data_IF_299942805896
#
_entry.id   IF_299942805896
#
_cell.length_a   1.000
_cell.length_b   1.000
_cell.length_c   1.000
_cell.angle_alpha   90.00
_cell.angle_beta   90.00
_cell.angle_gamma   90.00
#
_symmetry.space_group_name_H-M   'P 1'
#
loop_
_entity.id
_entity.type
_entity.pdbx_description
1 polymer ?
#
# COMPACT_ATOMS: atom_id res chain seq x y z
N UNK A 1 -16.88 -45.29 2.18
CA UNK A 1 -17.60 -44.61 2.36
C UNK A 1 -17.27 -43.26 1.71
N UNK A 2 -16.51 -42.62 0.87
CA UNK A 2 -16.27 -41.77 0.12
C UNK A 2 -16.79 -40.17 0.45
N UNK A 3 -16.37 -39.24 2.01
CA UNK A 3 -17.35 -38.27 1.99
C UNK A 3 -17.14 -36.81 1.08
N UNK A 4 -17.94 -37.00 -0.35
CA UNK A 4 -17.44 -35.35 -1.17
C UNK A 4 -17.97 -34.37 -0.08
N UNK A 5 -16.84 -33.43 0.05
CA UNK A 5 -17.17 -32.21 0.57
C UNK A 5 -17.45 -31.43 -0.84
N UNK A 6 -18.82 -31.47 -1.05
CA UNK A 6 -19.02 -30.32 -1.98
C UNK A 6 -19.20 -28.88 -1.31
N UNK A 7 -18.15 -27.92 -1.17
CA UNK A 7 -18.32 -26.49 -0.76
C UNK A 7 -18.76 -25.86 -1.86
N UNK A 8 -19.43 -25.40 -1.84
CA UNK A 8 -20.56 -23.97 -2.72
C UNK A 8 -19.28 -22.99 -2.39
N UNK A 9 -19.61 -22.06 -3.37
CA UNK A 9 -18.45 -21.21 -3.53
C UNK A 9 -18.99 -20.41 -2.44
N UNK A 10 -18.05 -19.44 -1.37
CA UNK A 10 -18.41 -18.50 -0.33
C UNK A 10 -18.76 -17.71 -0.76
N UNK A 11 -20.10 -17.05 -0.75
CA UNK A 11 -20.38 -15.80 -1.02
C UNK A 11 -18.84 -14.82 -1.37
N UNK A 12 -18.23 -13.65 -1.82
CA UNK A 12 -17.35 -12.86 -1.42
C UNK A 12 -17.63 -11.79 -0.01
N UNK A 13 -19.02 -11.62 0.43
CA UNK A 13 -19.06 -11.48 1.73
C UNK A 13 -18.10 -11.93 2.77
N UNK A 14 -18.46 -13.33 2.65
CA UNK A 14 -17.55 -14.18 3.79
C UNK A 14 -15.95 -14.51 3.65
N UNK A 15 -15.41 -13.76 2.38
CA UNK A 15 -14.09 -13.71 2.38
C UNK A 15 -13.26 -11.89 3.17
N UNK A 16 -14.40 -11.34 3.38
CA UNK A 16 -14.10 -10.18 4.11
C UNK A 16 -13.73 -10.23 5.60
N UNK A 17 -14.01 -10.89 6.26
CA UNK A 17 -14.57 -11.30 7.17
C UNK A 17 -12.91 -12.22 7.79
N UNK A 18 -12.20 -13.12 7.10
CA UNK A 18 -11.00 -14.12 7.05
C UNK A 18 -9.96 -12.80 7.11
N UNK A 19 -10.11 -11.93 6.29
CA UNK A 19 -8.42 -11.18 6.14
C UNK A 19 -8.19 -10.27 7.32
N UNK A 20 -9.37 -9.58 8.19
CA UNK A 20 -9.77 -8.27 9.03
C UNK A 20 -9.81 -6.97 8.36
N UNK A 21 -9.66 -7.21 7.11
CA UNK A 21 -10.15 -5.92 6.03
C UNK A 21 -11.15 -6.08 6.26
N UNK A 22 -11.78 -4.63 6.25
CA UNK A 22 -13.19 -4.64 5.86
C UNK A 22 -12.92 -3.51 5.28
N UNK A 23 -13.12 -3.19 4.18
CA UNK A 23 -13.54 -2.45 3.30
C UNK A 23 -14.96 -1.62 2.91
N UNK A 24 -15.59 -0.65 4.12
CA UNK A 24 -16.89 -0.35 3.94
C UNK A 24 -17.07 1.34 3.46
N UNK A 25 -15.50 1.85 3.08
CA UNK A 25 -15.95 3.15 2.90
C UNK A 25 -16.47 3.80 1.22
N UNK A 26 -17.46 4.64 1.08
CA UNK A 26 -17.85 5.40 0.34
C UNK A 26 -16.54 5.54 -1.04
N UNK A 27 -15.27 6.10 -0.33
CA UNK A 27 -14.58 6.63 -1.29
C UNK A 27 -13.05 6.09 -0.58
N UNK A 28 -12.31 5.05 -0.96
CA UNK A 28 -11.10 4.68 -0.22
C UNK A 28 -10.10 4.66 -1.45
N UNK A 29 -9.41 5.26 -0.56
CA UNK A 29 -8.01 5.64 -1.05
C UNK A 29 -6.62 4.35 -0.96
N UNK A 30 -6.28 3.99 -2.01
CA UNK A 30 -5.58 2.73 -1.94
C UNK A 30 -3.96 3.36 -1.62
N UNK A 31 -2.91 3.15 -0.80
CA UNK A 31 -1.57 4.08 -1.21
C UNK A 31 -0.79 2.55 -1.20
N UNK A 32 -0.01 2.73 -2.06
CA UNK A 32 1.39 1.59 -2.28
C UNK A 32 2.98 1.69 -2.93
N UNK A 33 3.06 1.94 -1.38
CA UNK A 33 4.67 1.57 -1.71
C UNK A 33 5.34 1.06 -2.82
N UNK A 34 5.83 2.16 -3.48
CA UNK A 34 7.14 1.22 -4.83
C UNK A 34 8.10 2.12 -4.43
N UNK A 35 8.69 1.34 -3.27
CA UNK A 35 10.18 1.90 -2.62
C UNK A 35 11.14 0.95 -3.52
N UNK A 36 12.49 0.71 -2.83
CA UNK A 36 13.29 -0.22 -3.62
C UNK A 36 13.14 -1.48 -2.73
N UNK A 37 12.52 -1.25 -1.33
CA UNK A 37 12.45 -2.35 -0.92
C UNK A 37 11.45 -3.08 -1.27
N UNK A 38 10.44 -2.49 -1.84
CA UNK A 38 9.24 -3.78 -2.10
C UNK A 38 10.15 -4.69 -3.61
N UNK A 39 11.21 -4.58 -3.90
CA UNK A 39 11.91 -5.26 -4.62
C UNK A 39 11.74 -7.05 -4.03
N UNK A 40 12.39 -7.55 -2.61
CA UNK A 40 12.66 -8.29 -1.67
C UNK A 40 12.25 -7.65 -0.19
N UNK A 41 12.11 -8.87 0.80
CA UNK A 41 12.39 -9.36 1.71
C UNK A 41 13.27 -8.69 2.21
N UNK A 42 14.84 -8.94 1.39
CA UNK A 42 16.29 -8.94 1.94
C UNK A 42 16.95 -8.10 1.72
N UNK A 43 17.64 -7.36 2.12
CA UNK A 43 18.56 -5.99 1.86
C UNK A 43 19.28 -6.52 0.83
N UNK A 44 20.11 -7.43 1.02
CA UNK A 44 21.42 -8.27 -0.08
C UNK A 44 20.44 -7.94 -1.44
N UNK A 45 19.22 -8.83 -1.53
CA UNK A 45 18.62 -9.41 -2.71
C UNK A 45 18.23 -7.75 -2.73
N UNK A 46 18.07 -6.93 -2.24
CA UNK A 46 17.24 -5.70 -2.74
C UNK A 46 18.43 -4.57 -3.47
N UNK A 47 19.47 -4.76 -3.09
CA UNK A 47 20.67 -4.16 -3.12
C UNK A 47 21.31 -4.83 -5.11
N UNK A 48 21.10 -6.15 -5.07
CA UNK A 48 21.24 -7.06 -6.22
C UNK A 48 20.39 -6.38 -7.72
N UNK A 49 18.77 -6.48 -7.25
CA UNK A 49 17.75 -6.52 -8.00
C UNK A 49 17.29 -4.98 -8.39
N UNK A 50 17.95 -3.74 -7.85
CA UNK A 50 17.57 -2.54 -7.83
C UNK A 50 18.63 -1.98 -8.89
N UNK A 51 19.38 -2.91 -9.36
CA UNK A 51 20.80 -2.54 -10.50
C UNK A 51 20.47 -3.54 -11.68
N UNK A 52 19.07 -3.89 -11.30
CA UNK A 52 18.79 -4.59 -12.82
C UNK A 52 17.98 -4.34 -13.49
N UNK A 53 17.92 -4.27 -14.87
CA UNK A 53 16.97 -3.25 -15.80
C UNK A 53 15.69 -2.93 -15.42
N UNK A 54 14.62 -2.22 -15.80
CA UNK A 54 13.41 -2.12 -15.00
C UNK A 54 12.48 -3.39 -15.13
N UNK A 55 12.08 -4.15 -16.50
CA UNK A 55 11.80 -5.23 -17.05
C UNK A 55 11.75 -6.20 -15.51
N UNK A 56 13.29 -6.60 -15.45
CA UNK A 56 13.94 -7.52 -13.98
C UNK A 56 13.04 -6.94 -12.71
N UNK A 57 13.00 -5.79 -12.89
CA UNK A 57 12.65 -5.26 -11.40
C UNK A 57 10.79 -5.53 -10.84
N UNK A 58 10.38 -5.28 -12.12
CA UNK A 58 8.57 -5.30 -12.43
C UNK A 58 8.35 -6.91 -11.99
N UNK A 59 9.30 -7.99 -12.45
CA UNK A 59 9.18 -9.17 -12.17
C UNK A 59 9.51 -9.88 -11.04
N UNK A 60 10.09 -8.92 -9.91
CA UNK A 60 10.23 -9.01 -8.53
C UNK A 60 9.11 -9.76 -7.62
N UNK A 61 9.66 -11.07 -7.33
CA UNK A 61 8.14 -11.67 -6.61
C UNK A 61 7.57 -10.79 -5.50
N UNK A 62 7.82 -9.89 -4.47
CA UNK A 62 7.31 -9.12 -3.59
C UNK A 62 6.92 -7.98 -4.46
N UNK A 63 7.08 -7.63 -5.33
CA UNK A 63 6.70 -6.10 -5.88
C UNK A 63 5.32 -6.70 -6.66
N UNK A 64 5.34 -8.21 -7.81
CA UNK A 64 3.86 -9.21 -7.96
C UNK A 64 3.13 -8.97 -7.18
N UNK A 65 3.76 -9.74 -5.92
CA UNK A 65 2.34 -10.37 -4.85
C UNK A 65 1.82 -8.79 -4.45
N UNK A 66 3.11 -7.04 -4.32
CA UNK A 66 2.09 -6.73 -4.08
C UNK A 66 0.86 -5.96 -5.23
N UNK A 67 1.31 -6.12 -6.71
CA UNK A 67 -0.13 -5.68 -7.35
C UNK A 67 -0.78 -6.48 -7.20
N UNK A 68 -1.10 -7.86 -7.20
CA UNK A 68 -1.91 -9.04 -6.61
C UNK A 68 -2.86 -8.59 -5.68
N UNK A 69 -1.97 -7.85 -4.17
CA UNK A 69 -2.98 -7.61 -2.82
C UNK A 69 -3.39 -6.23 -3.45
N UNK A 70 -2.82 -5.19 -4.43
CA UNK A 70 -3.86 -4.58 -5.06
C UNK A 70 -5.10 -4.85 -5.92
N UNK A 71 -4.67 -5.60 -6.59
CA UNK A 71 -5.68 -6.17 -7.27
C UNK A 71 -6.92 -6.78 -6.22
N UNK A 72 -6.67 -7.17 -5.50
CA UNK A 72 -7.77 -7.99 -4.59
C UNK A 72 -8.24 -7.35 -4.18
N UNK A 73 -7.86 -6.12 -3.14
CA UNK A 73 -8.41 -4.64 -2.43
C UNK A 73 -9.24 -4.20 -3.17
N UNK A 74 -8.86 -3.81 -4.61
CA UNK A 74 -9.84 -2.87 -5.69
C UNK A 74 -10.88 -4.50 -5.78
N UNK A 75 -10.73 -5.17 -6.43
CA UNK A 75 -11.91 -6.00 -6.44
C UNK A 75 -12.76 -6.68 -5.22
N UNK A 76 -12.47 -6.33 -4.18
CA UNK A 76 -13.43 -6.16 -2.84
C UNK A 76 -14.31 -5.06 -2.29
N UNK A 77 -13.84 -4.22 -3.36
CA UNK A 77 -14.80 -2.48 -2.62
C UNK A 77 -15.95 -2.50 -3.25
N UNK A 78 -16.73 -2.29 -2.52
CA UNK A 78 -18.11 -2.10 -2.68
C UNK A 78 -18.64 -1.33 -4.24
N UNK A 79 -19.76 -1.65 -5.31
CA UNK A 79 -19.89 -1.45 -6.39
C UNK A 79 -19.92 -0.07 -6.63
N UNK A 80 -21.00 0.65 -5.10
CA UNK A 80 -21.29 2.13 -5.43
C UNK A 80 -20.91 2.58 -4.25
N UNK A 81 -19.25 2.11 -4.04
CA UNK A 81 -17.94 3.40 -3.79
C UNK A 81 -17.36 3.70 -4.70
N UNK A 82 -16.19 4.80 -4.81
CA UNK A 82 -15.29 5.57 -5.02
C UNK A 82 -14.19 4.79 -4.75
N UNK A 83 -13.02 4.95 -5.30
CA UNK A 83 -11.64 4.88 -5.42
C UNK A 83 -11.35 5.38 -6.14
N UNK A 84 -9.61 5.47 -5.63
CA UNK A 84 -8.58 6.09 -6.05
C UNK A 84 -7.74 5.01 -5.54
N UNK A 85 -5.98 5.19 -6.68
CA UNK A 85 -4.92 4.53 -6.29
C UNK A 85 -3.50 4.89 -6.49
N UNK A 86 -2.91 5.65 -5.84
CA UNK A 86 -1.83 6.56 -5.33
C UNK A 86 -0.60 5.44 -5.30
N UNK A 87 0.38 5.43 -5.95
CA UNK A 87 1.71 5.01 -5.88
C UNK A 87 2.35 6.06 -5.12
N UNK A 88 3.50 5.73 -4.43
CA UNK A 88 3.99 6.70 -3.46
C UNK A 88 5.81 5.63 -3.50
N UNK A 89 6.69 6.95 -3.51
CA UNK A 89 8.36 6.34 -3.16
C UNK A 89 8.96 7.44 -2.04
N UNK A 90 9.53 8.09 -2.67
CA UNK A 90 10.03 9.69 -2.12
C UNK A 90 8.54 10.98 -2.31
N UNK A 91 8.17 10.66 -4.08
CA UNK A 91 6.54 11.31 -4.34
C UNK A 91 5.80 10.60 -4.14
N UNK A 92 4.84 11.66 -4.49
CA UNK A 92 3.50 10.61 -3.88
C UNK A 92 2.20 10.94 -5.36
N UNK A 93 1.58 10.24 -5.68
CA UNK A 93 0.51 10.62 -7.01
C UNK A 93 -0.53 9.37 -7.30
N UNK A 94 -1.56 9.51 -8.34
CA UNK A 94 -2.56 8.72 -8.54
C UNK A 94 -1.54 8.00 -9.87
N UNK A 95 -1.85 6.58 -9.92
CA UNK A 95 -1.47 5.79 -10.59
C UNK A 95 -1.55 6.25 -12.37
N UNK A 96 -2.90 6.67 -11.93
CA UNK A 96 -2.98 6.89 -13.41
C UNK A 96 -3.12 8.35 -13.64
N UNK A 97 -2.16 9.13 -14.30
CA UNK A 97 -2.18 10.54 -14.21
C UNK A 97 -3.39 11.85 -14.02
N UNK A 98 -4.01 10.95 -15.25
CA UNK A 98 -5.11 11.60 -15.95
C UNK A 98 -6.39 11.79 -14.64
N UNK A 99 -6.16 11.07 -13.68
CA UNK A 99 -7.14 10.84 -12.77
C UNK A 99 -6.79 11.68 -11.66
N UNK A 100 -6.13 12.71 -11.63
CA UNK A 100 -5.44 13.58 -10.43
C UNK A 100 -6.35 14.36 -9.92
N UNK A 101 -6.94 14.22 -8.59
CA UNK A 101 -8.18 14.47 -8.00
C UNK A 101 -9.42 14.54 -8.53
N UNK A 102 -9.41 13.35 -8.93
CA UNK A 102 -10.67 12.68 -9.06
C UNK A 102 -10.87 11.51 -8.51
N UNK A 103 -12.47 10.87 -8.41
CA UNK A 103 -12.70 9.78 -7.38
C UNK A 103 -12.84 9.19 -9.09
N UNK A 104 -12.66 7.73 -8.88
CA UNK A 104 -13.22 6.66 -9.97
C UNK A 104 -14.30 5.78 -9.47
N UNK A 105 -15.00 5.40 -9.69
CA UNK A 105 -16.21 4.80 -9.71
C UNK A 105 -15.68 2.90 -9.59
N UNK A 106 -15.98 2.36 -8.71
CA UNK A 106 -15.65 0.93 -8.63
C UNK A 106 -16.38 0.39 -9.43
N UNK A 107 -17.34 0.72 -9.81
CA UNK A 107 -18.15 -0.11 -10.92
C UNK A 107 -17.69 -0.11 -12.22
N UNK A 108 -16.56 0.84 -12.43
CA UNK A 108 -16.33 1.16 -13.45
C UNK A 108 -15.52 -0.04 -14.11
N UNK A 109 -15.52 -0.63 -14.58
CA UNK A 109 -14.63 -1.87 -15.01
C UNK A 109 -13.26 -1.64 -15.99
N UNK A 110 -13.58 -1.11 -16.91
CA UNK A 110 -12.78 -0.50 -17.77
C UNK A 110 -11.68 0.23 -17.13
N UNK A 111 -12.09 1.56 -16.22
CA UNK A 111 -11.49 2.25 -15.42
C UNK A 111 -10.77 1.24 -14.57
N UNK A 112 -10.71 0.54 -14.23
CA UNK A 112 -10.35 -0.33 -12.94
C UNK A 112 -9.08 -1.16 -13.67
N UNK A 113 -9.16 -1.69 -14.99
CA UNK A 113 -8.40 -2.46 -16.03
C UNK A 113 -7.35 -0.99 -16.26
N UNK A 114 -7.82 0.00 -16.75
CA UNK A 114 -6.52 0.92 -17.35
C UNK A 114 -5.79 1.38 -15.54
N UNK A 115 -5.94 0.85 -14.86
CA UNK A 115 -5.42 1.19 -13.36
C UNK A 115 -4.51 0.37 -13.26
N UNK A 116 -5.03 -1.21 -13.41
CA UNK A 116 -4.26 -2.13 -12.85
C UNK A 116 -3.52 -2.39 -13.96
N UNK A 117 -3.52 -2.02 -15.79
CA UNK A 117 -2.19 -1.83 -16.78
C UNK A 117 -1.41 -1.11 -15.90
N UNK A 118 -1.55 0.40 -15.62
CA UNK A 118 -0.44 1.26 -15.35
C UNK A 118 0.33 0.60 -14.24
N UNK A 119 -0.38 0.26 -12.90
CA UNK A 119 0.30 -0.75 -12.12
C UNK A 119 1.70 -1.47 -12.21
N UNK A 120 0.93 -2.19 -13.39
CA UNK A 120 2.23 -3.38 -14.07
C UNK A 120 3.27 -2.59 -14.80
N UNK A 121 2.99 -1.06 -15.37
CA UNK A 121 4.28 -0.55 -15.61
C UNK A 121 5.45 -0.01 -14.56
N UNK A 122 4.89 0.14 -13.38
CA UNK A 122 5.56 0.53 -12.27
C UNK A 122 6.73 0.09 -11.92
N UNK A 123 7.63 0.57 -11.60
CA UNK A 123 9.36 0.22 -11.13
C UNK A 123 9.22 0.55 -9.91
N UNK A 124 9.71 -0.35 -8.88
CA UNK A 124 10.17 -0.32 -7.54
C UNK A 124 11.75 0.43 -7.60
N UNK A 125 11.77 1.72 -6.93
CA UNK A 125 12.81 2.62 -6.55
C UNK A 125 12.67 3.69 -5.70
N UNK A 126 13.98 4.37 -5.34
CA UNK A 126 14.19 5.08 -4.29
C UNK A 126 13.91 4.46 -3.06
N UNK A 127 13.42 5.72 -2.16
CA UNK A 127 12.77 5.16 -1.15
C UNK A 127 11.69 5.49 -0.68
N UNK A 128 11.40 5.76 1.06
CA UNK A 128 10.03 5.57 1.28
C UNK A 128 9.71 7.29 1.94
N UNK A 129 9.04 8.23 1.32
CA UNK A 129 8.27 9.57 2.40
C UNK A 129 6.76 8.89 2.59
N UNK A 130 6.76 8.71 4.17
CA UNK A 130 5.04 8.91 4.42
C UNK A 130 4.31 9.57 4.42
N UNK A 131 4.88 10.78 4.99
CA UNK A 131 5.22 12.32 4.79
C UNK A 131 3.89 12.49 3.84
N UNK A 132 4.72 12.59 2.46
CA UNK A 132 4.43 13.18 0.88
C UNK A 132 3.07 12.25 0.81
N UNK A 133 2.86 11.13 1.16
CA UNK A 133 1.61 10.06 0.79
C UNK A 133 0.46 10.58 1.11
N UNK A 134 0.75 10.82 2.91
CA UNK A 134 -0.06 11.56 3.65
C UNK A 134 -0.35 12.70 3.52
N UNK A 135 0.28 13.69 3.26
CA UNK A 135 -0.27 15.19 2.65
C UNK A 135 -0.89 15.02 1.53
N UNK A 136 -0.73 13.85 0.44
CA UNK A 136 -1.23 14.16 -1.02
C UNK A 136 -2.61 13.19 -0.74
N UNK A 137 -2.55 12.26 0.35
CA UNK A 137 -4.33 12.31 0.75
C UNK A 137 -5.45 12.72 1.43
N UNK A 138 -4.59 13.38 2.32
CA UNK A 138 -5.05 15.14 2.77
C UNK A 138 -5.53 16.02 1.80
N UNK A 139 -4.78 16.11 0.63
CA UNK A 139 -5.47 17.04 0.04
C UNK A 139 -6.21 16.74 -1.18
N UNK A 140 -6.91 15.31 -0.98
CA UNK A 140 -7.91 14.89 -2.05
C UNK A 140 -9.12 15.54 -1.57
N UNK A 141 -10.00 15.90 -2.47
CA UNK A 141 -11.44 17.23 -2.27
C UNK A 141 -12.27 16.13 -3.35
N UNK A 142 -13.25 15.56 -2.66
CA UNK A 142 -13.67 15.48 -1.10
C UNK A 142 -12.63 14.63 -0.36
N UNK A 143 -12.39 14.43 0.45
CA UNK A 143 -11.51 13.51 1.73
C UNK A 143 -11.48 11.91 1.37
N UNK A 144 -10.64 11.07 1.30
CA UNK A 144 -10.69 9.41 1.21
C UNK A 144 -11.46 9.57 3.14
N UNK A 145 -12.70 8.38 2.59
CA UNK A 145 -13.39 8.07 4.26
C UNK A 145 -12.76 6.94 4.49
N UNK A 146 -11.93 6.09 3.90
CA UNK A 146 -11.10 4.99 4.06
C UNK A 146 -9.94 4.91 3.38
N UNK A 147 -8.47 4.63 4.29
CA UNK A 147 -7.29 4.36 3.26
C UNK A 147 -7.06 2.92 3.53
N UNK A 148 -6.81 2.54 2.43
CA UNK A 148 -5.76 1.43 2.32
C UNK A 148 -4.17 1.65 1.89
N UNK A 149 -3.41 1.34 2.98
CA UNK A 149 -1.79 1.81 2.92
C UNK A 149 -1.11 0.43 2.78
N UNK A 150 -0.32 0.05 1.42
CA UNK A 150 0.25 -1.18 1.52
C UNK A 150 1.76 -1.20 1.28
N UNK A 151 2.39 -1.78 2.09
CA UNK A 151 4.07 -1.25 2.75
C UNK A 151 5.11 -2.27 3.18
N UNK A 152 6.17 -1.80 2.87
CA UNK A 152 6.71 -2.68 3.74
C UNK A 152 7.97 -2.33 4.97
N UNK A 153 7.89 -0.91 5.13
CA UNK A 153 9.02 -0.49 6.01
C UNK A 153 8.67 0.53 6.69
N UNK A 154 9.63 1.41 7.28
CA UNK A 154 9.78 2.22 8.13
C UNK A 154 10.30 3.24 7.02
N UNK A 155 9.85 4.87 6.71
CA UNK A 155 10.50 5.51 5.34
C UNK A 155 11.50 6.09 5.90
N UNK A 156 12.30 6.12 4.52
CA UNK A 156 13.52 6.77 4.84
C UNK A 156 13.96 8.10 4.11
N UNK A 157 12.70 8.63 4.15
CA UNK A 157 12.95 10.39 3.94
C UNK A 157 12.20 11.10 4.40
N UNK A 158 11.91 11.92 4.38
CA UNK A 158 10.90 13.64 5.24
C UNK A 158 10.47 13.95 3.84
N UNK A 159 9.64 14.93 3.84
CA UNK A 159 9.06 15.49 3.23
C UNK A 159 10.28 16.20 1.51
N UNK A 160 11.44 16.59 1.61
CA UNK A 160 12.29 16.30 1.06
C UNK A 160 13.30 15.65 1.19
N UNK A 161 13.97 15.46 -0.16
CA UNK A 161 15.53 14.58 0.42
C UNK A 161 16.45 15.27 1.19
N UNK A 162 16.99 14.48 1.80
CA UNK A 162 18.46 14.98 2.70
C UNK A 162 18.97 15.68 2.11
N UNK A 163 19.65 17.18 2.69
CA UNK A 163 20.53 17.86 1.96
C UNK A 163 21.87 17.00 1.24
N UNK A 164 22.16 16.29 2.46
CA UNK A 164 23.53 15.57 2.17
C UNK A 164 22.91 13.81 2.44
N UNK A 165 23.61 13.09 1.31
CA UNK A 165 23.05 11.61 1.22
C UNK A 165 23.88 11.06 2.83
N UNK A 166 22.98 10.28 3.70
CA UNK A 166 23.36 10.07 4.99
C UNK A 166 22.42 8.78 4.80
N UNK A 167 23.16 7.90 5.61
CA UNK A 167 22.77 6.81 6.54
C UNK A 167 21.14 7.19 7.61
N UNK A 168 20.02 6.62 6.91
CA UNK A 168 18.87 7.24 8.10
C UNK A 168 18.99 5.78 8.62
N UNK A 169 19.22 6.38 9.94
CA UNK A 169 19.41 5.43 11.26
C UNK A 169 18.03 4.90 11.70
N UNK A 170 17.64 4.21 12.46
CA UNK A 170 16.28 3.07 13.09
C UNK A 170 15.43 4.45 14.29
N UNK A 171 16.56 5.28 14.53
CA UNK A 171 15.90 6.83 15.40
C UNK A 171 15.33 7.48 14.62
N UNK A 172 16.19 8.02 13.47
CA UNK A 172 15.51 9.00 12.24
C UNK A 172 14.57 9.07 11.61
N UNK A 173 14.54 7.08 10.93
CA UNK A 173 13.51 6.41 10.53
C UNK A 173 12.05 6.49 11.40
N UNK A 174 12.10 6.42 13.02
CA UNK A 174 11.12 6.95 14.21
C UNK A 174 10.25 7.89 14.18
N UNK A 175 11.36 8.62 13.78
CA UNK A 175 11.21 10.22 13.59
C UNK A 175 10.40 11.11 12.30
N UNK A 176 10.86 10.43 11.15
CA UNK A 176 10.40 10.13 9.96
C UNK A 176 8.72 10.12 9.90
N UNK A 177 8.57 8.78 10.63
CA UNK A 177 7.49 8.14 10.73
C UNK A 177 6.17 8.83 11.84
N UNK A 178 6.93 9.26 12.95
CA UNK A 178 5.97 10.31 13.97
C UNK A 178 5.33 11.42 13.14
N UNK A 179 6.47 12.16 12.58
CA UNK A 179 6.10 13.44 11.40
C UNK A 179 5.02 13.13 10.28
N UNK A 180 4.93 11.98 9.61
CA UNK A 180 4.19 11.46 8.94
C UNK A 180 2.63 10.79 9.15
N UNK A 181 2.79 10.47 10.70
CA UNK A 181 1.52 9.97 11.62
C UNK A 181 0.54 11.24 11.51
N UNK A 182 1.48 12.62 12.12
CA UNK A 182 0.85 13.74 12.90
C UNK A 182 0.46 14.25 11.65
N UNK A 183 0.90 14.18 10.19
CA UNK A 183 0.22 14.76 9.27
C UNK A 183 -0.92 14.13 8.60
N UNK A 184 -0.88 12.51 8.60
CA UNK A 184 -2.15 11.75 8.67
C UNK A 184 -3.34 12.34 9.49
N UNK A 185 -2.89 12.37 11.32
CA UNK A 185 -3.75 13.07 11.92
C UNK A 185 -4.94 11.99 12.02
N UNK A 186 -5.96 11.85 13.01
CA UNK A 186 -7.11 10.76 13.31
C UNK A 186 -8.43 11.64 12.74
N UNK A 187 -9.12 10.43 11.86
CA UNK A 187 -10.99 11.14 11.56
C UNK A 187 -10.84 10.05 10.15
N UNK A 188 -9.79 9.72 9.55
CA UNK A 188 -9.89 8.48 8.50
C UNK A 188 -8.91 7.50 8.74
N UNK A 189 -9.50 6.30 8.71
CA UNK A 189 -9.12 5.09 9.52
C UNK A 189 -7.85 4.54 8.42
N UNK A 190 -7.00 4.13 8.85
CA UNK A 190 -5.91 3.36 7.83
C UNK A 190 -5.85 2.17 8.06
N UNK A 191 -6.43 1.46 7.11
CA UNK A 191 -5.78 -0.03 6.68
C UNK A 191 -4.46 -0.27 6.62
N UNK A 192 -4.08 -1.07 7.23
CA UNK A 192 -2.47 -1.31 6.93
C UNK A 192 -2.30 -3.02 6.21
N UNK A 193 -1.27 -3.02 5.14
CA UNK A 193 -1.31 -4.34 4.85
C UNK A 193 0.50 -4.33 5.03
N UNK A 194 1.40 -4.64 5.70
CA UNK A 194 2.35 -4.80 6.15
C UNK A 194 3.31 -5.82 5.65
N UNK A 195 3.88 -5.79 4.49
CA UNK A 195 4.93 -6.97 4.13
C UNK A 195 5.67 -7.46 4.71
N UNK A 196 6.95 -8.05 4.35
CA UNK A 196 7.58 -8.17 5.09
C UNK A 196 9.19 -7.64 4.97
N UNK A 197 9.76 -7.04 5.72
CA UNK A 197 10.84 -6.25 5.61
C UNK A 197 12.14 -6.96 6.37
N UNK A 198 13.27 -7.70 6.33
CA UNK A 198 13.93 -8.09 6.76
C UNK A 198 15.03 -7.13 7.92
N UNK A 199 15.05 -7.20 9.11
CA UNK A 199 15.94 -6.10 9.84
C UNK A 199 14.75 -4.90 10.03
N UNK A 200 13.79 -4.45 10.43
CA UNK A 200 12.90 -3.73 10.05
C UNK A 200 12.06 -3.88 11.18
N UNK A 201 12.04 -4.48 12.41
CA UNK A 201 11.71 -4.40 13.51
C UNK A 201 10.49 -3.63 14.46
N UNK A 202 10.91 -2.20 14.05
CA UNK A 202 10.10 -1.06 15.09
C UNK A 202 8.77 -1.17 13.78
N UNK A 203 8.94 -1.30 12.57
CA UNK A 203 7.95 -1.36 11.44
C UNK A 203 6.18 -1.81 11.90
N UNK A 204 6.61 -3.17 12.13
CA UNK A 204 5.08 -3.68 12.58
C UNK A 204 4.32 -2.84 13.89
N UNK A 205 4.90 -2.40 15.00
CA UNK A 205 4.52 -1.98 16.34
C UNK A 205 4.36 -0.57 15.84
N UNK A 206 5.31 0.24 14.34
CA UNK A 206 4.41 1.48 14.22
C UNK A 206 3.33 1.71 13.90
N UNK A 207 3.41 0.64 12.54
CA UNK A 207 2.01 0.67 11.90
C UNK A 207 1.11 0.07 12.25
N UNK A 208 1.11 -1.01 13.13
CA UNK A 208 -0.40 -1.05 14.16
C UNK A 208 -0.63 -0.09 15.03
N UNK A 209 0.26 0.20 15.60
CA UNK A 209 -0.45 1.67 16.10
C UNK A 209 -1.12 2.56 15.89
N UNK A 210 -0.24 3.21 13.98
CA UNK A 210 -0.93 3.57 13.11
C UNK A 210 -2.48 3.44 12.62
N UNK A 211 -2.71 2.23 12.38
CA UNK A 211 -3.55 1.51 12.51
C UNK A 211 -4.83 1.68 13.23
N UNK A 212 -4.73 1.32 14.67
CA UNK A 212 -5.04 1.38 15.63
C UNK A 212 -5.56 2.82 16.01
N UNK A 213 -4.93 3.97 16.04
CA UNK A 213 -5.38 5.55 16.28
C UNK A 213 -6.22 5.83 15.30
N UNK A 214 -6.36 4.94 14.21
CA UNK A 214 -6.79 5.69 13.37
C UNK A 214 -8.17 5.14 12.98
N UNK A 215 -8.43 3.96 13.67
CA UNK A 215 -9.72 3.25 14.08
C UNK A 215 -9.41 2.15 12.36
N UNK A 216 -8.61 2.13 11.98
CA UNK A 216 -8.13 1.03 10.98
C UNK A 216 -7.94 -0.36 11.34
N UNK A 217 -7.79 -1.22 10.21
CA UNK A 217 -6.99 -2.59 10.72
C UNK A 217 -5.83 -2.99 9.86
N UNK A 218 -5.02 -3.80 10.77
CA UNK A 218 -3.70 -4.37 10.40
C UNK A 218 -3.44 -5.66 9.82
N UNK A 219 -2.86 -6.18 9.06
CA UNK A 219 -2.62 -7.41 8.23
C UNK A 219 -1.42 -7.45 8.10
N UNK A 220 -0.46 -8.33 8.41
CA UNK A 220 0.77 -8.94 8.04
C UNK A 220 0.22 -10.15 7.27
N UNK A 221 0.08 -10.00 6.00
CA UNK A 221 -0.40 -11.31 5.11
C UNK A 221 1.10 -12.12 5.07
N UNK A 222 0.48 -13.93 5.28
CA UNK A 222 0.97 -14.98 4.98
C UNK A 222 1.92 -15.00 3.39
N UNK A 223 3.08 -15.61 3.10
CA UNK A 223 3.24 -15.89 1.84
C UNK A 223 1.84 -16.30 0.45
N UNK A 224 1.30 -17.16 1.13
CA UNK A 224 0.09 -17.49 0.07
C UNK A 224 -0.95 -16.27 0.16
N UNK A 225 -1.19 -15.42 0.62
CA UNK A 225 -2.27 -14.20 0.40
C UNK A 225 -1.85 -13.41 0.21
N UNK A 226 -2.67 -13.14 -1.04
CA UNK A 226 -3.74 -12.99 -1.30
C UNK A 226 -4.64 -14.28 -1.40
#
# INVERSE_FOLDING_TARGET
PKGEFAGAPRAAADRRYITGLNLKGRRVLVLVDRSASMLSDDLVEIIKLRNLPEPRRREAAKWRRTLDIVAWVTGQLPSGSQYQVYAFNTTAGPVVPETTGRWLAASDAPQLEKVQAALDQLVPMDGTSLINVFRAARQLSPQPDQIVLISDGMPTQGATPPALRRFVDAGDRAKLFDEAARVMGRGIPVDVVLLPMRGDLPASHRFWMLARETGGAFLMPSKDWP
#
